data_IF_202287435655
#
_entry.id   IF_202287435655
#
_cell.length_a   1.000
_cell.length_b   1.000
_cell.length_c   1.000
_cell.angle_alpha   90.00
_cell.angle_beta   90.00
_cell.angle_gamma   90.00
#
_symmetry.space_group_name_H-M   'P 1'
#
loop_
_entity.id
_entity.type
_entity.pdbx_description
1 polymer ?
#
# COMPACT_ATOMS: atom_id res chain seq x y z
N UNK A 1 -9.78 -26.83 18.82
CA UNK A 1 -10.09 -25.52 18.79
C UNK A 1 -9.57 -24.57 19.46
N UNK A 2 -8.28 -24.44 19.89
CA UNK A 2 -7.62 -23.15 18.72
C UNK A 2 -7.99 -21.96 18.52
N UNK A 3 -7.30 -20.73 19.28
CA UNK A 3 -7.35 -19.64 19.28
C UNK A 3 -8.22 -18.76 18.07
N UNK A 4 -7.85 -18.63 16.74
CA UNK A 4 -8.72 -18.55 15.69
C UNK A 4 -9.87 -18.06 16.08
N UNK A 5 -11.22 -19.55 16.80
CA UNK A 5 -12.09 -19.24 16.50
C UNK A 5 -12.35 -18.30 18.28
N UNK A 6 -11.60 -18.08 18.85
CA UNK A 6 -11.44 -17.16 19.70
C UNK A 6 -11.58 -15.39 18.98
N UNK A 7 -10.35 -15.81 18.48
CA UNK A 7 -9.84 -14.25 17.58
C UNK A 7 -11.30 -13.82 16.88
N UNK A 8 -12.07 -14.59 15.85
CA UNK A 8 -12.59 -14.69 14.69
C UNK A 8 -13.99 -13.63 15.84
N UNK A 9 -14.14 -14.39 17.06
CA UNK A 9 -15.74 -14.16 17.97
C UNK A 9 -15.35 -12.85 18.62
N UNK A 10 -14.43 -12.11 18.51
CA UNK A 10 -13.95 -11.08 19.04
C UNK A 10 -14.66 -9.71 18.82
N UNK A 11 -14.93 -9.74 16.90
CA UNK A 11 -14.88 -8.54 16.36
C UNK A 11 -13.13 -7.80 16.34
N UNK A 12 -12.49 -8.43 16.09
CA UNK A 12 -10.92 -8.06 16.45
C UNK A 12 -10.76 -7.38 14.98
N UNK A 13 -10.06 -6.39 14.96
CA UNK A 13 -9.73 -5.49 13.76
C UNK A 13 -8.34 -6.46 13.06
N UNK A 14 -9.19 -6.44 11.98
CA UNK A 14 -8.54 -7.89 10.65
C UNK A 14 -7.97 -6.79 9.80
N UNK A 15 -6.62 -7.25 9.90
CA UNK A 15 -5.56 -7.01 8.31
C UNK A 15 -6.22 -8.06 7.27
N UNK A 16 -6.39 -7.55 6.22
CA UNK A 16 -6.60 -8.80 4.94
C UNK A 16 -5.65 -8.27 4.23
N UNK A 17 -4.40 -9.52 3.77
CA UNK A 17 -3.81 -9.05 2.34
C UNK A 17 -4.67 -9.41 1.57
N UNK A 18 -4.67 -8.05 0.03
CA UNK A 18 -5.42 -8.13 -0.95
C UNK A 18 -5.07 -7.97 -1.73
N UNK A 19 -3.57 -7.11 -1.92
CA UNK A 19 -2.33 -8.06 -3.43
C UNK A 19 -1.23 -8.11 -2.61
N UNK A 20 -0.58 -9.22 -3.27
CA UNK A 20 1.00 -9.91 -3.03
C UNK A 20 1.55 -8.72 -2.80
N UNK A 21 2.39 -7.91 -3.89
CA UNK A 21 3.19 -7.07 -4.10
C UNK A 21 4.57 -7.75 -4.53
N UNK A 22 6.24 -7.17 -4.12
CA UNK A 22 7.05 -7.74 -3.51
C UNK A 22 7.58 -8.90 -2.74
N UNK A 23 7.07 -8.20 -1.45
CA UNK A 23 7.81 -8.42 -0.20
C UNK A 23 6.93 -10.09 -0.09
N UNK A 24 5.91 -10.60 -0.60
CA UNK A 24 5.46 -11.57 -0.57
C UNK A 24 5.67 -13.01 -2.26
N UNK A 25 6.58 -12.24 -3.12
CA UNK A 25 7.26 -13.17 -4.33
C UNK A 25 8.60 -13.41 -4.07
N UNK A 26 9.06 -14.36 -3.98
CA UNK A 26 10.31 -14.37 -3.62
C UNK A 26 11.40 -14.63 -4.59
N UNK A 27 10.50 -14.56 -5.99
CA UNK A 27 11.18 -14.34 -7.49
C UNK A 27 11.55 -13.07 -8.22
N UNK A 28 10.04 -12.09 -7.56
CA UNK A 28 10.38 -10.71 -7.60
C UNK A 28 10.98 -10.17 -6.61
N UNK A 29 11.22 -10.06 -5.44
CA UNK A 29 12.28 -9.80 -4.41
C UNK A 29 13.56 -10.28 -4.85
N UNK A 30 14.17 -11.48 -5.48
CA UNK A 30 15.55 -11.35 -5.32
C UNK A 30 16.71 -11.10 -4.29
N UNK A 31 17.61 -10.82 -5.20
CA UNK A 31 18.62 -10.08 -4.01
C UNK A 31 18.53 -8.62 -3.47
N UNK A 32 17.37 -7.97 -3.74
CA UNK A 32 16.90 -6.69 -3.45
C UNK A 32 16.56 -6.68 -1.91
N UNK A 33 18.05 -5.61 -1.63
CA UNK A 33 18.11 -4.56 -0.35
C UNK A 33 17.76 -3.40 0.13
N UNK A 34 16.20 -3.53 0.39
CA UNK A 34 15.65 -2.36 0.22
C UNK A 34 16.33 -1.40 1.73
N UNK A 35 16.88 -0.23 1.75
CA UNK A 35 17.05 1.26 2.27
C UNK A 35 16.11 1.45 3.02
N UNK A 36 15.25 1.98 2.45
CA UNK A 36 14.15 3.07 3.07
C UNK A 36 12.71 1.63 2.65
N UNK A 37 11.75 2.10 3.95
CA UNK A 37 10.15 1.64 3.57
C UNK A 37 9.75 2.55 3.86
N UNK A 38 8.63 2.66 3.06
CA UNK A 38 7.32 3.88 3.35
C UNK A 38 5.96 2.95 3.20
N UNK A 39 5.31 3.35 4.23
CA UNK A 39 3.79 2.98 4.50
C UNK A 39 2.75 4.11 3.70
N UNK A 40 2.09 3.77 3.31
CA UNK A 40 0.90 5.09 2.77
C UNK A 40 -0.11 3.98 2.97
N UNK A 41 -1.35 4.90 3.78
CA UNK A 41 -2.67 4.60 4.35
C UNK A 41 -3.53 5.85 3.59
N UNK A 42 -4.55 4.87 2.99
CA UNK A 42 -5.45 5.31 2.44
C UNK A 42 -7.08 5.24 2.73
N UNK A 43 -7.49 6.31 3.67
CA UNK A 43 -9.11 5.68 4.23
C UNK A 43 -10.03 6.04 3.43
N UNK A 44 -10.59 5.22 3.73
CA UNK A 44 -12.02 4.97 2.10
C UNK A 44 -13.01 4.79 2.74
N UNK A 45 -14.40 5.82 2.71
CA UNK A 45 -15.78 5.74 3.09
C UNK A 45 -16.31 4.47 3.53
N UNK A 46 -16.22 4.07 2.05
CA UNK A 46 -17.41 3.06 1.55
C UNK A 46 -16.82 1.53 1.07
N UNK A 47 -17.01 0.69 0.69
CA UNK A 47 -16.34 -0.67 -0.02
C UNK A 47 -16.08 -0.18 -1.05
N UNK A 48 -17.09 0.45 -2.36
CA UNK A 48 -16.82 1.25 -3.73
C UNK A 48 -15.21 1.93 -3.36
N UNK A 49 -15.17 2.79 -2.92
CA UNK A 49 -13.83 3.47 -2.57
C UNK A 49 -12.67 2.84 -2.34
N UNK A 50 -12.96 1.57 -1.58
CA UNK A 50 -11.86 0.83 -1.11
C UNK A 50 -11.43 -0.05 -2.29
N UNK A 51 -12.47 -0.92 -3.18
CA UNK A 51 -12.37 -1.42 -4.29
C UNK A 51 -11.70 -0.67 -5.24
N UNK A 52 -12.08 0.58 -5.85
CA UNK A 52 -11.72 1.62 -6.88
C UNK A 52 -9.78 2.05 -6.69
N UNK A 53 -9.69 1.76 -5.19
CA UNK A 53 -8.18 1.96 -4.55
C UNK A 53 -7.65 0.84 -4.70
N UNK A 54 -7.76 -0.43 -4.06
CA UNK A 54 -7.43 -1.76 -4.64
C UNK A 54 -7.01 -1.85 -6.31
N UNK A 55 -7.99 -1.65 -6.78
CA UNK A 55 -7.82 -2.35 -8.67
C UNK A 55 -6.91 -1.03 -9.04
N UNK A 56 -7.02 0.53 -8.51
CA UNK A 56 -5.89 1.15 -9.26
C UNK A 56 -4.35 0.73 -8.66
N UNK A 57 -4.16 0.23 -7.47
CA UNK A 57 -3.05 0.16 -7.33
C UNK A 57 -2.48 -1.45 -7.50
N UNK A 58 -3.33 -1.89 -7.82
CA UNK A 58 -3.02 -3.28 -8.67
C UNK A 58 -2.54 -3.30 -10.29
N UNK A 59 -3.15 -2.21 -11.13
CA UNK A 59 -3.07 -1.88 -12.18
C UNK A 59 -1.63 -1.05 -11.78
N UNK A 60 -0.91 0.05 -10.72
CA UNK A 60 0.15 0.35 -10.87
C UNK A 60 1.06 -0.20 -11.12
N UNK A 61 0.66 -1.28 -9.89
CA UNK A 61 1.89 -2.22 -9.80
C UNK A 61 2.15 -3.30 -10.81
N UNK A 62 1.50 -3.20 -11.59
CA UNK A 62 1.58 -4.32 -13.14
C UNK A 62 2.38 -3.20 -14.36
N UNK A 63 1.70 -2.06 -14.08
CA UNK A 63 2.52 -1.52 -14.46
C UNK A 63 4.06 -0.92 -14.16
N UNK A 64 4.39 -0.80 -12.94
CA UNK A 64 5.76 -0.56 -12.79
C UNK A 64 6.28 -2.08 -12.74
N UNK A 65 5.61 -3.03 -12.89
CA UNK A 65 6.63 -4.26 -13.39
C UNK A 65 6.63 -4.82 -14.41
N UNK A 66 6.14 -4.19 -15.91
CA UNK A 66 6.50 -4.16 -17.09
C UNK A 66 8.12 -3.04 -17.20
N UNK A 67 8.39 -2.24 -16.24
CA UNK A 67 9.51 -1.55 -16.46
C UNK A 67 10.88 -2.76 -16.73
N UNK A 68 12.39 -2.26 -17.33
CA UNK A 68 12.98 -3.17 -17.11
C UNK A 68 13.72 -3.25 -15.32
N UNK A 69 14.55 -4.54 -15.26
CA UNK A 69 14.66 -5.00 -13.67
C UNK A 69 15.60 -3.52 -13.72
N UNK A 70 16.88 -3.50 -14.11
CA UNK A 70 17.89 -2.11 -14.29
C UNK A 70 17.61 -0.86 -13.55
N UNK A 71 16.30 -0.91 -13.54
CA UNK A 71 15.15 0.38 -13.45
C UNK A 71 14.25 0.41 -12.55
N UNK A 72 14.35 -0.31 -11.41
CA UNK A 72 13.59 -0.93 -10.21
C UNK A 72 14.33 -0.34 -9.07
N UNK A 73 14.37 0.86 -8.96
CA UNK A 73 15.12 1.81 -7.83
C UNK A 73 14.38 1.45 -7.08
N UNK A 74 12.44 0.86 -6.75
CA UNK A 74 11.31 0.77 -5.40
C UNK A 74 10.25 -0.09 -6.27
N UNK A 75 9.94 -0.45 -5.45
CA UNK A 75 9.10 -1.54 -5.57
C UNK A 75 7.58 -1.95 -4.52
N UNK A 76 6.95 -1.73 -4.93
CA UNK A 76 5.25 -1.91 -4.05
C UNK A 76 5.42 -3.40 -3.21
N UNK A 77 5.29 -2.70 -1.98
CA UNK A 77 5.13 -4.06 -1.15
C UNK A 77 3.66 -4.93 -1.14
N UNK A 78 3.07 -5.73 -0.27
CA UNK A 78 2.20 -6.36 -0.12
C UNK A 78 1.07 -5.16 0.11
N UNK A 79 -0.23 -5.23 -0.44
CA UNK A 79 -1.38 -4.10 0.12
C UNK A 79 -2.35 -4.80 0.89
N UNK A 80 -2.52 -4.42 2.14
CA UNK A 80 -3.94 -4.69 3.12
C UNK A 80 -4.66 -3.56 3.15
N UNK A 81 -6.05 -4.25 3.40
CA UNK A 81 -7.08 -4.11 3.56
C UNK A 81 -7.50 -4.00 5.19
N UNK A 82 -7.86 -2.81 5.76
CA UNK A 82 -8.59 -3.02 7.29
C UNK A 82 -9.87 -1.97 7.19
N UNK A 83 -10.25 -3.62 7.42
CA UNK A 83 -12.01 -2.80 7.85
C UNK A 83 -12.12 -1.97 8.85
N UNK A 84 -13.03 -1.09 8.73
CA UNK A 84 -13.36 -0.11 9.76
C UNK A 84 -14.76 -0.92 10.34
N UNK A 85 -14.59 -1.06 11.79
CA UNK A 85 -15.64 -1.64 12.27
C UNK A 85 -16.57 -0.86 12.55
N UNK A 86 -18.10 -1.33 12.53
CA UNK A 86 -19.30 -0.64 12.48
C UNK A 86 -19.93 0.26 11.41
N UNK A 87 -18.73 0.54 10.53
CA UNK A 87 -18.88 1.44 9.05
C UNK A 87 -20.18 0.71 8.20
N UNK A 88 -20.80 1.15 8.22
CA UNK A 88 -22.35 1.11 7.66
C UNK A 88 -22.17 0.98 6.48
N UNK A 89 -21.18 1.74 5.58
CA UNK A 89 -20.84 1.34 3.97
C UNK A 89 -19.86 0.26 3.96
N UNK A 90 -19.37 -0.17 4.47
CA UNK A 90 -18.25 -0.87 4.55
C UNK A 90 -17.17 -0.32 4.34
N UNK A 91 -16.93 0.71 4.41
CA UNK A 91 -15.50 1.40 4.64
C UNK A 91 -14.08 0.63 5.06
N UNK A 92 -12.87 1.58 5.11
CA UNK A 92 -11.70 0.92 5.90
C UNK A 92 -10.55 1.28 5.49
N UNK A 93 -9.41 1.26 5.38
CA UNK A 93 -8.35 1.58 5.59
C UNK A 93 -7.18 0.66 4.55
N UNK A 94 -6.99 1.42 4.00
CA UNK A 94 -6.34 0.31 2.37
C UNK A 94 -4.73 1.34 2.58
N UNK A 95 -3.89 -0.10 3.32
CA UNK A 95 -2.37 0.01 3.52
C UNK A 95 -1.00 -0.57 2.62
N UNK A 96 -0.61 0.62 1.70
CA UNK A 96 0.34 -0.03 0.91
C UNK A 96 1.53 0.33 1.34
N UNK A 97 2.86 -0.87 1.01
CA UNK A 97 4.19 -0.72 1.70
C UNK A 97 4.72 -0.36 0.34
N UNK A 98 6.21 0.14 0.39
CA UNK A 98 6.81 0.65 -0.72
C UNK A 98 8.13 0.29 -0.19
N UNK A 99 9.10 -0.65 -0.82
CA UNK A 99 10.65 -0.18 -0.97
C UNK A 99 10.99 0.44 -1.95
N UNK A 100 12.46 1.10 -1.24
CA UNK A 100 13.09 1.71 -2.02
C UNK A 100 14.39 1.27 -1.72
N UNK A 101 15.43 1.18 -3.06
CA UNK A 101 16.73 0.24 -3.09
C UNK A 101 17.49 1.51 -3.30
N UNK A 102 17.61 2.81 -3.35
CA UNK A 102 18.41 3.40 -3.86
C UNK A 102 17.96 4.70 -2.86
N UNK A 103 18.85 5.53 -2.65
CA UNK A 103 18.81 6.53 -1.13
C UNK A 103 18.49 7.86 -2.02
N UNK A 104 19.57 8.27 -3.06
CA UNK A 104 19.20 9.35 -3.50
C UNK A 104 17.54 9.44 -4.52
N UNK A 105 17.68 8.47 -4.82
CA UNK A 105 16.27 8.44 -5.56
C UNK A 105 15.42 8.63 -4.95
N UNK A 106 15.52 8.10 -3.33
CA UNK A 106 14.39 8.06 -2.70
C UNK A 106 14.13 9.55 -2.02
N UNK A 107 15.13 9.96 -2.07
CA UNK A 107 15.30 11.45 -1.62
C UNK A 107 14.64 12.78 -2.34
N UNK A 108 14.92 12.02 -3.92
CA UNK A 108 14.47 13.10 -4.97
C UNK A 108 12.41 12.79 -4.66
N UNK A 109 12.24 11.66 -4.56
CA UNK A 109 11.01 10.69 -5.05
C UNK A 109 9.95 10.91 -3.57
N UNK A 110 10.59 10.46 -2.56
CA UNK A 110 9.81 10.19 -1.26
C UNK A 110 8.29 11.40 -1.12
N UNK A 111 8.44 12.25 -1.83
CA UNK A 111 6.89 13.54 -1.56
C UNK A 111 6.26 13.58 -2.80
N UNK A 112 6.75 12.69 -4.15
CA UNK A 112 6.09 12.62 -5.17
C UNK A 112 4.56 12.31 -5.42
N UNK A 113 3.83 11.53 -4.17
CA UNK A 113 2.58 11.25 -3.98
C UNK A 113 1.99 12.80 -3.44
N UNK A 114 2.24 13.80 -3.16
CA UNK A 114 1.51 14.75 -3.08
C UNK A 114 1.98 15.88 -4.22
N UNK A 115 2.35 15.37 -5.36
CA UNK A 115 2.38 15.66 -6.97
C UNK A 115 0.97 16.05 -7.69
N UNK A 116 1.17 17.35 -8.23
CA UNK A 116 -0.44 17.20 -8.75
C UNK A 116 -1.08 16.30 -9.69
N UNK A 117 -0.73 15.27 -10.28
CA UNK A 117 -0.86 14.41 -10.90
C UNK A 117 -1.49 13.27 -9.84
N UNK A 118 -0.62 12.51 -8.96
CA UNK A 118 -1.21 11.80 -7.53
C UNK A 118 -2.52 12.39 -6.74
N UNK A 119 -2.61 14.22 -6.69
CA UNK A 119 -3.93 14.93 -6.18
C UNK A 119 -5.16 14.41 -7.35
N UNK A 120 -4.87 14.34 -8.78
CA UNK A 120 -5.72 13.93 -9.70
C UNK A 120 -6.38 12.76 -9.28
N UNK A 121 -5.91 11.76 -9.55
CA UNK A 121 -5.58 10.30 -8.99
C UNK A 121 -6.36 10.37 -7.88
N UNK A 122 -6.38 10.13 -6.75
CA UNK A 122 -7.19 10.53 -5.17
C UNK A 122 -7.97 11.22 -5.52
N UNK A 123 -8.28 12.40 -5.90
CA UNK A 123 -10.36 12.60 -6.71
C UNK A 123 -10.66 11.89 -6.88
N UNK A 124 -9.97 11.24 -8.24
CA UNK A 124 -10.93 10.03 -9.13
C UNK A 124 -11.15 9.25 -8.51
N UNK A 125 -10.50 8.44 -7.63
CA UNK A 125 -10.74 7.22 -6.80
C UNK A 125 -12.00 7.95 -5.94
N UNK A 126 -11.88 9.02 -5.26
CA UNK A 126 -12.50 9.54 -3.97
C UNK A 126 -12.18 9.81 -2.68
N UNK A 127 -10.66 9.72 -2.47
CA UNK A 127 -10.28 10.13 -1.50
C UNK A 127 -9.44 10.91 -1.56
N UNK A 128 -10.27 11.98 -0.32
CA UNK A 128 -9.92 13.28 0.11
C UNK A 128 -8.32 12.91 0.60
N UNK A 129 -7.51 14.60 0.34
CA UNK A 129 -6.42 14.23 0.90
C UNK A 129 -5.71 14.01 2.33
N UNK A 130 -6.97 15.03 2.90
CA UNK A 130 -6.41 14.29 4.24
C UNK A 130 -7.05 12.94 4.95
N UNK A 131 -7.02 12.47 4.66
CA UNK A 131 -7.39 10.68 4.91
C UNK A 131 -6.10 9.83 3.91
N UNK A 132 -5.08 10.84 3.54
CA UNK A 132 -3.82 10.12 3.59
C UNK A 132 -2.63 10.15 4.02
N UNK A 133 -2.04 9.62 4.17
CA UNK A 133 -0.90 9.65 5.44
C UNK A 133 0.16 8.26 4.96
N UNK A 134 1.36 9.24 5.01
CA UNK A 134 3.01 8.81 4.18
C UNK A 134 3.69 8.60 5.56
N UNK A 135 3.73 7.69 6.03
CA UNK A 135 5.28 7.43 6.74
C UNK A 135 6.42 6.48 6.30
N UNK A 136 7.82 7.20 6.48
CA UNK A 136 8.53 6.52 6.40
C UNK A 136 9.65 6.00 7.29
N UNK A 137 10.46 5.15 6.93
CA UNK A 137 11.15 4.50 7.63
C UNK A 137 12.93 3.75 7.07
N UNK A 138 13.69 4.03 7.77
CA UNK A 138 14.97 3.52 7.87
C UNK A 138 15.30 2.27 8.01
N UNK A 139 15.63 1.43 7.31
CA UNK A 139 16.14 0.31 7.71
C UNK A 139 17.77 0.52 8.74
N UNK A 140 17.70 0.20 9.87
CA UNK A 140 18.86 -0.07 10.45
C UNK A 140 19.92 -1.04 10.14
N UNK A 141 21.39 -0.85 9.66
CA UNK A 141 22.49 -1.78 9.11
C UNK A 141 22.46 -2.37 10.30
#
# INVERSE_FOLDING_TARGET
>A
MTILKEFLAQDAPARVRVLNGEDTDAARRGEKKPVVRSECTYYCPDEATARRCIEALEESDRRLRERPEELMLWDWQATYFEAEQGNANGGGTVILGVAWYEEDFFADRRDAWFGVMHQRIYKDLGIPLENIEVFHWRLIA
#
